data_IF_218019128883
#
_entry.id   IF_218019128883
#
_cell.length_a   1.000
_cell.length_b   1.000
_cell.length_c   1.000
_cell.angle_alpha   90.00
_cell.angle_beta   90.00
_cell.angle_gamma   90.00
#
_symmetry.space_group_name_H-M   'P 1'
#
loop_
_entity.id
_entity.type
_entity.pdbx_description
1 polymer ?
#
# COMPACT_ATOMS: atom_id res chain seq x y z
N UNK A 1 -29.47 -57.71 7.50
CA UNK A 1 -29.52 -56.50 6.27
C UNK A 1 -29.03 -54.86 7.17
N UNK A 2 -27.74 -55.10 7.29
CA UNK A 2 -26.59 -53.67 7.26
C UNK A 2 -25.99 -52.83 6.38
N UNK A 3 -26.38 -52.33 5.24
CA UNK A 3 -25.77 -51.30 4.67
C UNK A 3 -25.10 -50.52 5.24
N UNK A 4 -23.38 -50.99 5.08
CA UNK A 4 -22.39 -50.25 5.92
C UNK A 4 -22.50 -49.13 4.57
N UNK A 5 -22.50 -47.79 4.25
CA UNK A 5 -22.33 -46.95 3.49
C UNK A 5 -21.02 -46.48 4.25
N UNK A 6 -20.32 -46.84 3.44
CA UNK A 6 -18.83 -45.98 3.29
C UNK A 6 -18.76 -44.59 2.47
N UNK A 7 -18.85 -43.91 3.61
CA UNK A 7 -18.51 -42.39 2.94
C UNK A 7 -16.96 -42.20 2.33
N UNK A 8 -16.78 -42.16 1.37
CA UNK A 8 -15.59 -41.95 0.59
C UNK A 8 -15.54 -40.64 0.69
N UNK A 9 -14.72 -39.91 1.96
CA UNK A 9 -14.66 -38.63 2.03
C UNK A 9 -13.33 -38.58 0.87
N UNK A 10 -14.03 -37.42 -0.14
CA UNK A 10 -12.52 -37.47 -1.47
C UNK A 10 -12.38 -36.36 -0.50
N UNK A 11 -10.72 -36.39 -0.14
CA UNK A 11 -9.63 -35.42 -0.17
C UNK A 11 -9.79 -34.73 -0.97
N UNK A 12 -10.33 -33.01 -0.53
CA UNK A 12 -10.57 -32.42 -1.61
C UNK A 12 -8.98 -32.02 -2.09
N UNK A 13 -8.26 -32.30 -2.77
CA UNK A 13 -7.12 -32.22 -3.46
C UNK A 13 -7.22 -30.54 -3.78
N UNK A 14 -5.83 -29.88 -2.61
CA UNK A 14 -5.54 -28.33 -2.78
C UNK A 14 -5.74 -28.32 -4.20
N UNK A 15 -7.07 -27.75 -4.87
CA UNK A 15 -7.04 -27.04 -5.71
C UNK A 15 -6.26 -25.55 -5.96
N UNK A 16 -5.08 -25.61 -5.95
CA UNK A 16 -3.91 -24.78 -5.94
C UNK A 16 -4.76 -23.63 -7.13
N UNK A 17 -5.07 -22.40 -6.52
CA UNK A 17 -5.85 -21.11 -7.23
C UNK A 17 -4.98 -20.71 -7.66
N UNK A 18 -4.63 -20.46 -8.61
CA UNK A 18 -3.23 -20.10 -10.19
C UNK A 18 -3.90 -18.75 -9.86
N UNK A 19 -2.32 -18.28 -8.77
CA UNK A 19 -2.08 -17.04 -9.61
C UNK A 19 -1.98 -15.78 -10.33
N UNK A 20 -2.44 -14.71 -10.27
CA UNK A 20 -2.22 -14.36 -11.79
C UNK A 20 -1.09 -13.67 -11.36
N UNK A 21 -0.29 -13.49 -12.65
CA UNK A 21 1.11 -13.45 -13.02
C UNK A 21 1.59 -11.62 -13.51
N UNK A 22 1.07 -11.73 -14.83
CA UNK A 22 1.16 -10.55 -15.91
C UNK A 22 0.90 -9.15 -15.36
N UNK A 23 1.91 -8.52 -15.66
CA UNK A 23 1.88 -6.94 -15.53
C UNK A 23 2.63 -6.12 -16.59
N UNK A 24 1.68 -5.09 -16.99
CA UNK A 24 2.36 -4.26 -18.01
C UNK A 24 3.61 -3.81 -17.87
N UNK A 25 4.34 -3.64 -19.02
CA UNK A 25 5.29 -2.90 -19.12
C UNK A 25 5.58 -2.01 -18.12
N UNK A 26 6.94 -2.08 -17.38
CA UNK A 26 7.63 -1.36 -16.37
C UNK A 26 6.77 -1.64 -15.20
N UNK A 27 5.65 -2.52 -14.71
CA UNK A 27 5.17 -2.54 -13.48
C UNK A 27 5.79 -3.80 -12.95
N UNK A 28 6.54 -3.73 -11.63
CA UNK A 28 6.80 -5.16 -10.74
C UNK A 28 5.43 -5.75 -10.29
N UNK A 29 6.24 -6.92 -10.45
CA UNK A 29 4.72 -7.97 -9.82
C UNK A 29 5.46 -8.32 -8.36
N UNK A 30 4.36 -8.66 -7.67
CA UNK A 30 4.06 -8.50 -6.40
C UNK A 30 3.26 -10.36 -5.80
N UNK A 31 3.59 -10.99 -4.95
CA UNK A 31 2.22 -12.07 -4.20
C UNK A 31 2.06 -10.92 -3.20
N UNK A 32 0.69 -10.58 -3.09
CA UNK A 32 0.06 -10.80 -1.86
C UNK A 32 -1.35 -12.05 -1.55
N UNK A 33 -1.51 -11.99 -0.44
CA UNK A 33 -2.32 -12.44 0.03
C UNK A 33 -3.88 -12.71 -0.63
N UNK A 34 -4.42 -11.45 -1.38
CA UNK A 34 -5.63 -11.58 -2.05
C UNK A 34 -4.90 -11.55 -3.80
N UNK A 35 -3.89 -11.78 -3.72
CA UNK A 35 -3.70 -12.46 -4.99
C UNK A 35 -2.05 -11.71 -5.72
N UNK A 36 -1.95 -11.71 -6.90
CA UNK A 36 -0.91 -11.37 -7.87
C UNK A 36 -1.26 -9.65 -8.04
N UNK A 37 0.06 -8.88 -7.18
CA UNK A 37 -0.29 -7.37 -8.11
C UNK A 37 0.56 -6.09 -8.39
N UNK A 38 0.66 -5.63 -9.78
CA UNK A 38 1.39 -4.95 -10.03
C UNK A 38 2.03 -3.46 -9.62
N UNK A 39 2.78 -3.11 -9.09
CA UNK A 39 3.16 -1.44 -8.84
C UNK A 39 4.52 -0.91 -9.69
N UNK A 40 4.00 -0.10 -9.52
CA UNK A 40 4.79 0.91 -10.20
C UNK A 40 5.16 2.27 -9.65
N UNK A 41 6.24 2.83 -9.24
CA UNK A 41 6.86 3.94 -8.90
C UNK A 41 6.96 4.91 -10.00
N UNK A 42 6.27 6.01 -10.05
CA UNK A 42 5.95 7.84 -10.59
C UNK A 42 6.75 8.99 -9.46
N UNK A 43 8.00 9.49 -10.32
CA UNK A 43 8.28 10.32 -9.94
C UNK A 43 7.67 11.74 -10.84
N UNK A 44 7.07 12.33 -9.57
CA UNK A 44 6.45 13.33 -9.84
C UNK A 44 6.43 14.79 -9.31
N UNK A 45 7.10 15.66 -9.54
CA UNK A 45 6.82 17.10 -8.76
C UNK A 45 5.71 17.88 -8.40
N UNK A 46 5.05 17.04 -7.97
CA UNK A 46 3.23 17.67 -8.02
C UNK A 46 2.72 17.21 -7.02
N UNK A 47 1.15 18.04 -6.66
CA UNK A 47 -0.32 17.89 -5.62
C UNK A 47 -0.48 16.15 -5.80
N UNK A 48 -0.18 16.00 -4.08
CA UNK A 48 -0.97 14.64 -3.77
C UNK A 48 -2.38 14.76 -4.23
N UNK A 49 -3.01 15.61 -4.55
CA UNK A 49 -4.32 15.52 -5.19
C UNK A 49 -4.78 14.95 -6.54
N UNK A 50 -3.69 15.11 -7.12
CA UNK A 50 -3.40 14.32 -8.04
C UNK A 50 -3.02 12.86 -8.75
N UNK A 51 -2.54 12.55 -7.23
CA UNK A 51 -1.68 10.77 -7.15
C UNK A 51 -3.16 10.20 -7.53
N UNK A 52 -4.33 9.90 -6.88
CA UNK A 52 -4.99 9.41 -6.92
C UNK A 52 -5.73 9.16 -8.53
N UNK A 53 -5.88 10.36 -8.80
CA UNK A 53 -6.67 10.55 -10.13
C UNK A 53 -5.50 10.06 -11.74
N UNK A 54 -4.00 10.16 -11.18
CA UNK A 54 -3.11 9.49 -12.21
C UNK A 54 -3.03 8.15 -12.25
N UNK A 55 -2.96 7.55 -11.34
CA UNK A 55 -2.98 6.21 -10.66
C UNK A 55 -4.43 5.53 -11.30
N UNK A 56 -5.83 6.40 -11.44
CA UNK A 56 -6.96 6.02 -12.09
C UNK A 56 -7.00 5.80 -13.49
N UNK A 57 -6.61 6.38 -14.27
CA UNK A 57 -5.87 6.94 -15.51
C UNK A 57 -5.09 5.90 -16.17
N UNK A 58 -4.77 4.90 -15.19
CA UNK A 58 -3.88 3.79 -15.92
C UNK A 58 -4.31 2.84 -15.64
N UNK A 59 -5.45 2.53 -14.66
CA UNK A 59 -6.73 1.45 -14.79
C UNK A 59 -6.12 0.79 -13.00
N UNK A 60 -5.39 2.06 -12.23
CA UNK A 60 -5.01 1.67 -10.78
C UNK A 60 -4.95 2.36 -9.95
N UNK A 61 -5.00 2.05 -8.93
CA UNK A 61 -4.89 2.78 -7.30
C UNK A 61 -4.17 3.35 -6.90
N UNK A 62 -3.67 4.19 -6.12
CA UNK A 62 -2.38 4.42 -5.23
C UNK A 62 -2.08 3.57 -4.13
N UNK A 63 -1.48 2.70 -4.71
CA UNK A 63 -0.84 1.19 -3.69
C UNK A 63 -0.61 2.19 -2.44
N UNK A 64 -1.03 0.68 -1.18
CA UNK A 64 -0.52 0.91 -0.22
C UNK A 64 1.20 -0.49 -0.04
N UNK A 65 1.33 -0.59 0.84
CA UNK A 65 2.37 -1.79 0.67
C UNK A 65 2.46 -2.62 1.88
N UNK A 66 2.45 -3.83 1.59
CA UNK A 66 2.20 -5.17 2.35
C UNK A 66 3.29 -5.44 3.42
N UNK A 67 4.58 -4.98 3.05
CA UNK A 67 5.52 -5.34 3.68
C UNK A 67 7.02 -4.39 3.98
N UNK A 68 8.17 -4.77 4.35
CA UNK A 68 9.05 -4.42 4.25
C UNK A 68 9.76 -4.41 2.92
N UNK A 69 9.36 -5.51 2.09
CA UNK A 69 10.38 -5.50 0.93
C UNK A 69 9.69 -5.08 -0.32
N UNK A 70 8.20 -4.67 -0.30
CA UNK A 70 7.86 -3.39 -0.68
C UNK A 70 8.41 -2.62 -1.16
N UNK A 71 8.52 -2.27 0.47
CA UNK A 71 8.97 -0.35 0.87
C UNK A 71 10.77 -0.54 0.00
N UNK A 72 11.15 -1.26 0.70
CA UNK A 72 12.77 -1.57 0.28
C UNK A 72 12.13 -1.23 -1.38
N UNK A 73 11.94 -1.99 -1.75
CA UNK A 73 11.78 -2.02 -3.28
C UNK A 73 11.43 -0.44 -4.21
N UNK A 74 10.21 0.21 -3.52
CA UNK A 74 9.91 1.16 -3.66
C UNK A 74 10.85 2.25 -3.39
N UNK A 75 11.34 2.53 -2.25
CA UNK A 75 12.45 3.08 -2.08
C UNK A 75 13.93 3.39 -3.11
N UNK A 76 14.20 1.95 -3.31
CA UNK A 76 15.10 1.55 -4.29
C UNK A 76 14.83 2.23 -6.27
N UNK A 77 13.88 1.86 -6.48
CA UNK A 77 13.44 2.48 -7.52
C UNK A 77 13.23 3.70 -7.81
N UNK A 78 12.81 4.50 -6.73
CA UNK A 78 12.52 5.52 -6.50
C UNK A 78 14.21 6.43 -6.50
N UNK A 79 14.94 5.65 -6.44
CA UNK A 79 16.55 6.64 -5.76
C UNK A 79 17.13 5.85 -7.05
N UNK A 80 17.45 5.14 -7.27
CA UNK A 80 18.74 4.28 -8.15
C UNK A 80 17.90 4.06 -9.48
N UNK A 81 16.26 3.95 -9.74
CA UNK A 81 16.06 3.97 -11.02
C UNK A 81 15.80 5.44 -11.75
N UNK A 82 14.80 6.01 -10.36
CA UNK A 82 14.11 7.08 -11.07
C UNK A 82 15.15 8.16 -10.74
N UNK A 83 16.08 7.90 -9.49
CA UNK A 83 17.11 9.50 -9.23
C UNK A 83 16.61 10.70 -8.84
N UNK A 84 15.44 10.63 -8.27
CA UNK A 84 14.59 11.17 -7.10
C UNK A 84 15.63 11.76 -6.11
N UNK A 85 15.91 12.90 -5.77
CA UNK A 85 16.51 13.40 -4.53
C UNK A 85 16.11 12.56 -3.35
N UNK A 86 17.06 12.54 -2.89
CA UNK A 86 16.94 11.66 -1.24
C UNK A 86 15.97 12.19 -0.20
N UNK A 87 16.02 13.49 -0.32
CA UNK A 87 15.14 14.48 0.30
C UNK A 87 13.35 14.84 -0.05
N UNK A 88 13.19 13.59 -0.58
CA UNK A 88 11.66 13.75 -1.01
C UNK A 88 10.99 12.42 -0.18
N UNK A 89 10.02 12.58 -1.19
CA UNK A 89 8.95 11.04 -0.64
C UNK A 89 7.69 10.77 -1.91
N UNK A 90 7.30 9.56 -1.28
CA UNK A 90 6.57 9.21 -1.89
C UNK A 90 5.16 9.26 -1.52
N UNK A 91 4.02 9.71 -2.42
CA UNK A 91 2.70 9.32 -2.09
C UNK A 91 2.54 7.76 -2.21
N UNK A 92 2.03 7.28 -0.91
CA UNK A 92 1.03 5.88 -0.97
C UNK A 92 0.06 5.68 -0.07
N UNK A 93 -0.65 4.76 -0.69
CA UNK A 93 -2.04 4.43 -0.27
C UNK A 93 -2.65 4.08 1.06
N UNK A 94 -3.05 4.60 2.02
CA UNK A 94 -3.33 4.84 2.88
C UNK A 94 -4.24 6.15 3.40
N UNK A 95 -5.12 5.78 4.06
CA UNK A 95 -5.94 6.64 4.71
C UNK A 95 -6.11 6.79 6.05
N UNK A 96 -6.27 7.65 6.84
CA UNK A 96 -6.75 8.16 8.40
C UNK A 96 -8.12 7.42 8.31
N UNK A 97 -8.52 6.20 9.68
CA UNK A 97 -9.25 6.30 9.84
C UNK A 97 -10.57 6.76 10.24
N UNK A 98 -12.08 6.37 9.91
CA UNK A 98 -12.95 7.28 10.15
C UNK A 98 -13.15 7.50 11.57
N UNK A 99 -12.47 6.62 12.70
CA UNK A 99 -12.63 6.78 14.10
C UNK A 99 -12.04 7.42 14.47
N UNK A 100 -10.82 8.11 13.94
CA UNK A 100 -9.83 8.55 14.34
C UNK A 100 -9.27 9.91 13.80
N UNK A 101 -10.13 10.59 12.52
CA UNK A 101 -9.58 11.69 11.75
C UNK A 101 -9.80 12.96 13.02
N UNK A 102 -10.56 13.13 13.94
CA UNK A 102 -10.69 13.86 14.67
C UNK A 102 -10.01 13.64 16.07
N UNK A 103 -8.81 13.15 15.61
CA UNK A 103 -7.85 12.50 17.42
C UNK A 103 -6.54 12.21 16.85
N UNK A 104 -6.01 12.89 17.86
CA UNK A 104 -4.34 13.08 18.13
C UNK A 104 -3.85 11.54 18.53
N UNK A 105 -2.82 10.48 18.65
CA UNK A 105 -2.65 9.78 19.51
C UNK A 105 -3.40 9.35 20.50
N UNK A 106 -3.74 8.51 20.56
CA UNK A 106 -4.81 8.08 22.08
C UNK A 106 -4.49 6.15 22.29
N UNK A 107 -5.30 5.75 23.24
CA UNK A 107 -5.21 3.80 23.22
C UNK A 107 -5.86 3.42 22.49
N UNK A 108 -7.23 4.04 22.02
CA UNK A 108 -7.77 3.92 20.57
C UNK A 108 -7.06 4.21 19.52
N UNK A 109 -6.67 5.29 19.70
CA UNK A 109 -6.01 5.83 17.70
C UNK A 109 -4.52 5.63 18.37
N UNK A 110 -3.78 4.35 18.16
CA UNK A 110 -2.52 4.18 17.94
C UNK A 110 -1.60 4.32 16.57
N UNK A 111 -0.60 3.89 16.71
CA UNK A 111 0.41 3.33 15.25
C UNK A 111 -0.05 2.25 14.21
N UNK A 112 -0.94 1.31 15.10
CA UNK A 112 -1.42 0.03 14.33
C UNK A 112 -2.65 0.43 13.95
N UNK A 113 -3.44 1.08 13.98
CA UNK A 113 -5.18 1.32 13.66
C UNK A 113 -5.20 3.24 13.38
N UNK A 114 -4.77 3.68 13.54
CA UNK A 114 -4.95 5.01 12.76
C UNK A 114 -5.74 4.90 11.40
N UNK A 115 -4.38 4.44 10.75
CA UNK A 115 -4.71 4.49 9.38
C UNK A 115 -5.04 2.85 8.94
N UNK A 116 -5.84 3.19 7.35
CA UNK A 116 -6.03 1.70 6.83
C UNK A 116 -5.63 2.07 4.94
N UNK A 117 -5.39 1.24 4.66
CA UNK A 117 -4.85 0.77 3.07
C UNK A 117 -5.83 1.16 2.35
N UNK A 118 -6.08 1.37 1.17
CA UNK A 118 -6.48 1.84 0.11
C UNK A 118 -6.87 0.82 -1.33
N UNK A 119 -6.07 0.78 -1.23
CA UNK A 119 -5.83 -0.13 -2.56
C UNK A 119 -6.22 -1.79 -2.72
N UNK A 120 -7.22 -1.68 -1.61
CA UNK A 120 -8.01 -3.42 -1.74
C UNK A 120 -7.39 -4.48 -1.54
N UNK A 121 -5.83 -4.40 -1.93
CA UNK A 121 -5.22 -5.45 -2.51
C UNK A 121 -4.19 -5.87 -0.90
N UNK A 122 -3.36 -4.55 -0.35
CA UNK A 122 -2.72 -4.89 1.42
C UNK A 122 -3.47 -5.31 2.12
N UNK A 123 -3.11 -5.90 3.00
CA UNK A 123 -3.87 -6.63 4.41
C UNK A 123 -3.07 -6.39 5.24
N UNK A 124 -3.82 -6.46 6.45
CA UNK A 124 -2.53 -5.90 7.97
C UNK A 124 -2.10 -4.92 7.88
N UNK A 125 -0.84 -4.98 8.82
CA UNK A 125 -0.14 -3.96 9.52
C UNK A 125 1.15 -3.63 8.82
N UNK A 126 1.56 -4.86 8.27
CA UNK A 126 2.92 -5.03 8.30
C UNK A 126 3.81 -4.24 7.36
N UNK A 127 3.19 -3.64 6.74
CA UNK A 127 3.84 -2.43 5.71
C UNK A 127 4.16 -0.99 6.77
N UNK A 128 2.83 -0.99 7.40
CA UNK A 128 3.41 0.30 8.22
C UNK A 128 4.65 0.45 9.14
N UNK A 129 5.18 1.36 8.64
CA UNK A 129 6.74 2.02 9.43
C UNK A 129 6.87 3.04 9.84
N UNK A 130 6.08 3.50 10.63
CA UNK A 130 5.86 5.30 11.38
C UNK A 130 7.33 5.63 11.71
N UNK A 131 7.19 7.22 11.45
CA UNK A 131 8.74 7.98 12.37
C UNK A 131 8.06 8.11 13.35
N UNK A 132 9.30 8.07 14.73
CA UNK A 132 8.75 8.29 16.09
C UNK A 132 7.97 9.15 16.07
N UNK A 133 6.57 9.13 16.58
CA UNK A 133 5.57 10.26 16.94
C UNK A 133 4.84 10.29 15.83
N UNK A 134 4.59 9.38 14.76
CA UNK A 134 3.62 9.68 13.99
C UNK A 134 2.65 8.24 13.52
N UNK A 135 1.47 8.05 13.55
CA UNK A 135 0.84 8.86 12.36
C UNK A 135 0.31 10.01 13.87
N UNK A 136 0.94 11.32 14.04
CA UNK A 136 0.73 11.91 15.46
C UNK A 136 -1.10 13.08 14.71
N UNK A 137 -1.56 13.34 13.56
CA UNK A 137 -2.94 14.06 13.33
C UNK A 137 -2.35 15.26 13.65
N UNK A 138 -1.25 16.25 13.69
CA UNK A 138 -1.16 17.70 13.40
C UNK A 138 -2.08 18.15 13.09
N UNK A 139 -2.63 19.19 13.68
CA UNK A 139 -3.70 19.70 13.61
C UNK A 139 -4.83 19.49 12.71
N UNK A 140 -5.15 18.07 13.06
CA UNK A 140 -6.14 17.60 12.96
C UNK A 140 -6.81 17.43 11.59
N UNK A 141 -5.48 17.31 10.70
CA UNK A 141 -6.10 17.20 8.85
C UNK A 141 -4.96 16.34 8.25
N UNK A 142 -4.48 15.47 8.86
CA UNK A 142 -3.77 14.88 8.33
C UNK A 142 -3.91 13.25 7.89
N UNK A 143 -4.31 13.34 6.99
CA UNK A 143 -4.94 12.24 6.56
C UNK A 143 -4.78 11.12 5.11
N UNK A 144 -3.75 11.26 5.35
CA UNK A 144 -2.56 10.37 3.78
C UNK A 144 -1.74 10.11 4.84
N UNK A 145 -0.99 9.51 3.60
CA UNK A 145 0.81 9.07 3.87
C UNK A 145 1.53 9.26 3.41
N UNK A 146 2.52 9.90 3.31
CA UNK A 146 3.97 10.14 2.85
C UNK A 146 4.99 9.11 3.05
N UNK A 147 5.89 8.50 2.36
CA UNK A 147 7.00 7.27 2.77
C UNK A 147 8.53 8.31 2.43
N UNK A 148 9.31 8.54 3.39
CA UNK A 148 10.87 9.44 3.15
C UNK A 148 11.47 8.97 2.24
N UNK A 149 12.24 9.11 1.74
CA UNK A 149 13.09 8.37 0.56
C UNK A 149 14.59 8.11 1.30
N UNK A 150 14.74 8.89 2.32
CA UNK A 150 16.23 8.78 2.82
C UNK A 150 16.13 7.96 4.19
N UNK A 151 14.75 7.72 5.01
CA UNK A 151 14.62 7.08 6.35
C UNK A 151 13.89 5.37 6.12
N UNK A 152 13.46 5.69 4.87
CA UNK A 152 12.23 5.17 4.63
C UNK A 152 10.78 4.91 5.98
N UNK A 153 10.68 5.52 6.37
CA UNK A 153 9.96 5.72 7.57
C UNK A 153 8.22 6.58 6.80
N UNK A 154 7.26 6.38 7.28
CA UNK A 154 6.27 7.02 7.63
C UNK A 154 6.21 8.30 7.93
N UNK A 155 5.28 9.31 7.14
CA UNK A 155 4.49 10.46 8.03
C UNK A 155 3.55 10.68 7.26
N UNK A 156 2.38 11.12 8.71
CA UNK A 156 1.23 11.04 7.94
C UNK A 156 0.67 12.83 7.57
N UNK A 157 0.27 12.97 6.76
CA UNK A 157 0.22 14.30 6.31
C UNK A 157 -0.81 14.90 5.62
N UNK A 158 -1.56 16.24 5.55
CA UNK A 158 -2.98 16.65 4.62
C UNK A 158 -2.30 15.73 3.35
N UNK A 159 -3.81 15.52 3.12
CA UNK A 159 -3.97 15.05 1.52
C UNK A 159 -3.82 16.16 0.61
N UNK A 160 -3.91 17.37 0.89
CA UNK A 160 -3.67 18.48 -0.24
C UNK A 160 -2.30 19.09 -0.55
N UNK A 161 -1.35 18.36 0.47
CA UNK A 161 0.42 18.72 0.54
C UNK A 161 0.75 18.19 -0.80
N UNK A 162 1.70 19.04 -1.02
CA UNK A 162 2.08 19.43 -2.68
C UNK A 162 3.42 19.14 -3.13
N UNK A 163 4.28 18.97 -2.30
CA UNK A 163 5.32 18.68 -2.09
C UNK A 163 5.54 17.47 -1.44
N UNK A 164 5.69 16.51 -2.54
CA UNK A 164 6.05 15.23 -2.90
C UNK A 164 6.89 15.13 -3.88
N UNK A 165 7.88 14.18 -4.15
CA UNK A 165 8.50 13.93 -5.31
C UNK A 165 7.70 12.76 -6.29
N UNK A 166 7.13 11.87 -5.81
CA UNK A 166 6.65 11.06 -6.33
C UNK A 166 5.23 10.13 -5.72
N UNK A 167 4.94 9.14 -6.34
CA UNK A 167 3.90 8.47 -6.31
C UNK A 167 3.60 6.82 -6.53
N UNK A 168 3.46 5.55 -5.71
CA UNK A 168 3.10 4.50 -6.00
C UNK A 168 1.75 4.05 -6.33
N UNK A 169 1.77 3.75 -7.83
CA UNK A 169 0.30 3.04 -7.78
C UNK A 169 0.80 1.57 -8.28
N UNK A 170 -0.67 0.84 -7.41
CA UNK A 170 -0.93 -0.82 -8.02
C UNK A 170 -2.07 -0.93 -8.79
N UNK A 171 -2.15 -2.10 -9.29
CA UNK A 171 -3.59 -2.85 -9.45
C UNK A 171 -3.43 -4.33 -9.94
N UNK A 172 -4.44 -5.10 -9.87
CA UNK A 172 -4.63 -6.34 -10.09
C UNK A 172 -3.67 -7.30 -11.29
N UNK A 173 -2.73 -8.02 -11.02
CA UNK A 173 -2.43 -8.99 -12.34
C UNK A 173 -3.32 -9.61 -13.19
N UNK A 174 -2.46 -9.84 -14.14
CA UNK A 174 -3.71 -10.46 -15.53
C UNK A 174 -2.94 -11.82 -15.40
N UNK A 175 -3.48 -12.79 -15.58
CA UNK A 175 -3.46 -14.04 -16.65
C UNK A 175 -2.70 -14.40 -17.59
#
# INVERSE_FOLDING_TARGET
>A
MKFLLLFLCFSAVLAKVEIAKKCPDGWKWFERSRGGWCMKVFSDYGLIANAEAKCAALGAVVSGSQNANEIDWMLDTAVNTLKMPTKSSLFIGAKRTQRCLKLYLTKECSQLNSFSWTDNSTVGISGFRWLAGEPNNGGLNQDCVQLYLDSGVMDDISCSLNALGGYTCGKVATF
#
